data_IF_611060836358
#
_entry.id   IF_611060836358
#
_cell.length_a   1.000
_cell.length_b   1.000
_cell.length_c   1.000
_cell.angle_alpha   90.00
_cell.angle_beta   90.00
_cell.angle_gamma   90.00
#
_symmetry.space_group_name_H-M   'P 1'
#
loop_
_entity.id
_entity.type
_entity.pdbx_description
1 polymer ?
#
# COMPACT_ATOMS: atom_id res chain seq x y z
N UNK A 1 -4.99 7.69 -33.04
CA UNK A 1 -3.70 6.97 -33.32
C UNK A 1 -3.24 6.67 -32.31
N UNK A 2 -2.67 5.65 -31.87
CA UNK A 2 -2.27 5.03 -30.68
C UNK A 2 -0.73 4.85 -31.01
N UNK A 3 -0.31 5.81 -30.23
CA UNK A 3 1.38 5.97 -30.00
C UNK A 3 2.39 4.79 -29.40
N UNK A 4 2.26 3.87 -30.53
CA UNK A 4 2.80 2.61 -30.31
C UNK A 4 4.70 2.92 -30.64
N UNK A 5 5.00 4.17 -30.89
CA UNK A 5 5.90 5.18 -31.14
C UNK A 5 6.76 4.44 -29.84
N UNK A 6 7.40 3.20 -30.34
CA UNK A 6 8.86 2.88 -29.81
C UNK A 6 8.65 2.18 -28.50
N UNK A 7 7.70 1.27 -28.26
CA UNK A 7 8.56 0.12 -26.91
C UNK A 7 9.93 0.05 -27.45
N UNK A 8 11.02 0.41 -27.33
CA UNK A 8 12.28 -0.37 -27.56
C UNK A 8 13.35 -0.20 -26.68
N UNK A 9 14.26 -0.92 -26.42
CA UNK A 9 15.73 -1.10 -25.99
C UNK A 9 16.37 0.29 -26.09
N UNK A 10 16.23 0.79 -26.93
CA UNK A 10 17.14 2.00 -26.96
C UNK A 10 16.29 3.09 -26.22
N UNK A 11 15.08 3.37 -26.31
CA UNK A 11 13.78 4.25 -25.55
C UNK A 11 14.11 3.85 -24.04
N UNK A 12 14.24 2.37 -23.33
CA UNK A 12 14.59 2.00 -22.08
C UNK A 12 15.69 2.37 -21.76
N UNK A 13 16.92 2.52 -22.61
CA UNK A 13 18.29 2.89 -22.03
C UNK A 13 18.23 4.60 -22.39
N UNK A 14 17.46 5.20 -22.99
CA UNK A 14 17.87 6.71 -23.35
C UNK A 14 18.28 7.66 -21.92
N UNK A 15 19.45 8.47 -21.72
CA UNK A 15 19.95 8.78 -20.66
C UNK A 15 18.94 9.68 -20.12
N UNK A 16 18.05 10.40 -20.33
CA UNK A 16 16.74 10.95 -19.58
C UNK A 16 16.07 9.67 -18.63
N UNK A 17 15.63 9.07 -19.31
CA UNK A 17 14.77 7.79 -18.86
C UNK A 17 15.30 6.96 -18.10
N UNK A 18 16.77 6.89 -17.71
CA UNK A 18 18.11 5.93 -17.13
C UNK A 18 17.88 7.01 -15.62
N UNK A 19 18.41 8.59 -16.06
CA UNK A 19 18.23 9.27 -14.89
C UNK A 19 17.13 9.19 -13.62
N UNK A 20 15.67 9.66 -14.62
CA UNK A 20 14.95 9.69 -14.04
C UNK A 20 14.49 8.24 -13.50
N UNK A 21 14.60 6.92 -14.00
CA UNK A 21 15.05 5.59 -12.93
C UNK A 21 15.99 5.57 -11.71
N UNK A 22 16.91 5.81 -11.63
CA UNK A 22 17.95 5.97 -11.12
C UNK A 22 17.37 7.23 -10.23
N UNK A 23 16.59 8.17 -10.16
CA UNK A 23 16.10 9.06 -9.16
C UNK A 23 15.04 8.30 -8.25
N UNK A 24 13.99 7.61 -9.29
CA UNK A 24 12.79 7.11 -8.36
C UNK A 24 13.37 5.71 -7.71
N UNK A 25 14.84 5.04 -8.35
CA UNK A 25 15.16 4.22 -6.93
C UNK A 25 15.54 4.87 -5.71
N UNK A 26 16.29 5.46 -6.07
CA UNK A 26 17.28 6.13 -4.71
C UNK A 26 16.24 6.98 -3.77
N UNK A 27 15.16 7.39 -4.18
CA UNK A 27 13.94 7.99 -3.59
C UNK A 27 13.59 6.83 -2.86
N UNK A 28 13.03 5.65 -3.61
CA UNK A 28 12.62 5.03 -2.61
C UNK A 28 13.32 3.98 -1.59
N UNK A 29 14.55 4.78 -1.38
CA UNK A 29 15.69 4.02 -0.26
C UNK A 29 15.40 1.89 -0.34
N UNK A 30 15.30 1.61 -1.33
CA UNK A 30 15.41 -0.09 -0.68
C UNK A 30 16.24 -0.70 -0.28
N UNK A 31 16.37 -1.78 0.12
CA UNK A 31 17.30 -2.80 1.03
C UNK A 31 17.95 -3.49 -0.40
N UNK A 32 18.99 -3.48 -0.37
CA UNK A 32 20.21 -4.07 -1.10
C UNK A 32 19.42 -5.89 -1.61
N UNK A 33 19.92 -6.26 -2.98
CA UNK A 33 19.46 -7.01 -3.00
C UNK A 33 20.13 -8.74 -2.99
N UNK A 34 20.59 -9.21 -3.61
CA UNK A 34 21.44 -10.62 -3.30
C UNK A 34 23.11 -10.63 -3.50
N UNK A 35 23.56 -9.54 -3.96
CA UNK A 35 24.84 -8.70 -4.66
C UNK A 35 25.06 -7.62 -3.05
N UNK A 36 24.02 -7.72 -2.38
CA UNK A 36 24.43 -7.05 -1.09
C UNK A 36 24.70 -5.23 -1.35
N UNK A 37 24.68 -4.73 -2.26
CA UNK A 37 25.14 -3.88 -2.86
C UNK A 37 24.11 -2.52 -2.75
N UNK A 38 24.23 -1.82 -1.55
CA UNK A 38 23.35 -0.16 -1.44
C UNK A 38 23.42 -0.06 -3.01
N UNK A 39 22.97 1.32 -2.71
CA UNK A 39 22.40 2.30 -4.09
C UNK A 39 23.35 2.53 -4.29
N UNK A 40 24.24 3.56 -3.62
CA UNK A 40 25.56 4.32 -3.52
C UNK A 40 26.37 3.26 -4.01
N UNK A 41 26.36 2.44 -3.63
CA UNK A 41 28.14 1.31 -3.89
C UNK A 41 27.00 0.77 -5.41
N UNK A 42 25.83 0.35 -5.63
CA UNK A 42 25.57 0.26 -7.83
C UNK A 42 25.84 1.25 -8.11
N UNK A 43 25.86 2.72 -7.68
CA UNK A 43 26.00 4.02 -8.64
C UNK A 43 27.33 3.98 -8.90
N UNK A 44 28.32 3.65 -8.14
CA UNK A 44 29.83 3.21 -7.97
C UNK A 44 29.88 2.22 -9.59
N UNK A 45 29.48 1.18 -8.93
CA UNK A 45 29.79 0.74 -10.14
C UNK A 45 29.27 0.68 -11.22
N UNK A 46 27.48 1.50 -11.39
CA UNK A 46 27.41 1.50 -13.03
C UNK A 46 28.36 2.77 -13.51
N UNK A 47 29.21 3.81 -12.95
CA UNK A 47 30.12 4.81 -13.67
C UNK A 47 31.46 4.17 -13.87
N UNK A 48 31.50 2.93 -13.75
CA UNK A 48 32.64 2.12 -14.24
C UNK A 48 32.04 1.00 -15.45
N UNK A 49 31.17 0.21 -14.95
CA UNK A 49 30.79 -1.08 -16.07
C UNK A 49 29.33 -0.50 -16.82
N UNK A 50 28.86 0.86 -17.04
CA UNK A 50 27.71 0.81 -17.57
C UNK A 50 27.68 0.91 -19.15
N UNK A 51 28.52 1.21 -19.95
CA UNK A 51 29.04 0.26 -21.40
C UNK A 51 28.77 -0.13 -21.69
N UNK A 52 29.65 -1.48 -20.77
CA UNK A 52 29.37 -3.23 -20.80
C UNK A 52 28.15 -3.45 -20.55
N UNK A 53 27.18 -3.03 -19.45
CA UNK A 53 26.32 -3.49 -19.07
C UNK A 53 25.08 -3.27 -20.58
N UNK A 54 25.15 -1.35 -20.69
CA UNK A 54 24.51 -1.04 -22.04
C UNK A 54 24.48 -2.02 -23.16
N UNK A 55 25.44 -2.71 -23.55
CA UNK A 55 25.76 -2.86 -24.73
C UNK A 55 25.30 -4.44 -24.77
N UNK A 56 25.19 -5.26 -23.44
CA UNK A 56 24.83 -6.74 -23.00
C UNK A 56 23.30 -6.34 -23.17
N UNK A 57 22.62 -5.20 -22.81
CA UNK A 57 21.18 -4.69 -23.06
C UNK A 57 20.69 -4.88 -24.01
N UNK A 58 21.43 -3.98 -25.22
CA UNK A 58 21.39 -3.30 -26.92
C UNK A 58 21.38 -5.39 -27.41
N UNK A 59 22.42 -5.88 -27.29
CA UNK A 59 22.26 -6.77 -27.52
C UNK A 59 21.44 -8.13 -26.94
N UNK A 60 20.70 -7.64 -26.27
CA UNK A 60 19.67 -8.44 -25.65
C UNK A 60 20.87 -9.73 -25.20
N UNK A 61 21.46 -9.69 -24.76
CA UNK A 61 22.44 -10.58 -23.85
C UNK A 61 21.95 -10.76 -22.04
N UNK A 62 22.09 -9.41 -22.24
CA UNK A 62 21.63 -8.89 -20.29
C UNK A 62 21.13 -10.21 -19.65
N UNK A 63 21.36 -10.61 -18.84
CA UNK A 63 21.30 -11.40 -18.06
C UNK A 63 20.68 -10.90 -16.09
N UNK A 64 19.30 -11.04 -15.61
CA UNK A 64 19.07 -10.29 -14.58
C UNK A 64 19.86 -10.93 -13.18
N UNK A 65 20.02 -10.81 -12.21
CA UNK A 65 20.41 -11.59 -10.79
C UNK A 65 19.17 -12.22 -10.15
N UNK A 66 19.65 -12.91 -9.50
CA UNK A 66 18.94 -13.81 -8.53
C UNK A 66 17.99 -12.43 -8.10
N UNK A 67 16.61 -12.81 -7.25
CA UNK A 67 16.52 -12.14 -6.63
C UNK A 67 16.07 -12.69 -4.87
N UNK A 68 16.33 -11.33 -3.82
CA UNK A 68 16.85 -11.99 -2.48
C UNK A 68 15.11 -12.56 -2.21
N UNK A 69 14.61 -13.33 -1.66
CA UNK A 69 13.61 -13.98 -1.24
C UNK A 69 13.75 -13.46 0.61
N UNK A 70 12.77 -12.87 1.26
CA UNK A 70 12.44 -12.61 2.57
C UNK A 70 10.67 -12.36 2.70
N UNK A 71 10.71 -12.72 3.89
CA UNK A 71 9.30 -13.20 4.27
C UNK A 71 8.78 -11.73 5.73
N UNK A 72 7.67 -11.37 5.18
CA UNK A 72 7.48 -10.35 5.94
C UNK A 72 6.10 -11.08 6.68
N UNK A 73 6.05 -10.94 8.08
CA UNK A 73 4.72 -11.27 8.52
C UNK A 73 3.10 -10.28 8.01
N UNK A 74 2.26 -11.04 7.94
CA UNK A 74 1.22 -10.43 7.46
C UNK A 74 -0.02 -10.02 8.87
N UNK A 75 -0.18 -8.90 9.14
CA UNK A 75 -1.09 -8.23 10.20
C UNK A 75 -2.25 -9.34 10.77
N UNK A 76 -2.77 -10.00 9.80
CA UNK A 76 -3.97 -10.47 9.66
C UNK A 76 -3.32 -12.64 10.22
N UNK A 77 -1.72 -12.60 10.51
CA UNK A 77 -1.00 -13.68 10.20
C UNK A 77 -0.72 -14.53 8.98
N UNK A 78 -0.01 -14.93 9.27
CA UNK A 78 0.40 -15.55 7.98
C UNK A 78 1.90 -14.74 7.69
N UNK A 79 2.71 -15.27 6.28
CA UNK A 79 3.83 -14.69 5.53
C UNK A 79 3.42 -14.25 4.33
N UNK A 80 3.84 -13.19 4.32
CA UNK A 80 4.22 -12.92 2.51
C UNK A 80 5.44 -12.78 2.03
N UNK A 81 5.78 -13.42 0.91
CA UNK A 81 6.83 -13.36 0.36
C UNK A 81 7.42 -12.10 -0.49
N UNK A 82 8.23 -11.25 -0.45
CA UNK A 82 8.62 -10.74 -0.86
C UNK A 82 10.34 -10.91 -1.68
N UNK A 83 10.00 -10.57 -3.19
CA UNK A 83 11.37 -10.92 -3.81
C UNK A 83 12.06 -9.60 -4.28
N UNK A 84 12.99 -9.21 -3.93
CA UNK A 84 14.16 -7.67 -3.33
C UNK A 84 14.81 -8.46 -4.68
N UNK A 85 15.07 -7.55 -6.35
CA UNK A 85 15.96 -7.73 -7.24
C UNK A 85 17.19 -7.17 -6.82
N UNK A 86 18.34 -7.04 -7.08
CA UNK A 86 19.32 -6.35 -6.92
C UNK A 86 19.19 -5.19 -7.61
N UNK A 87 19.69 -3.60 -6.97
CA UNK A 87 19.39 -2.41 -6.88
C UNK A 87 19.80 -1.95 -8.70
N UNK A 88 21.15 -2.79 -9.48
CA UNK A 88 20.93 -2.62 -11.17
C UNK A 88 19.55 -3.09 -11.56
N UNK A 89 19.10 -4.17 -11.40
CA UNK A 89 18.15 -4.87 -12.19
C UNK A 89 16.23 -3.91 -11.48
N UNK A 90 16.65 -3.31 -10.23
CA UNK A 90 15.52 -2.34 -9.77
C UNK A 90 15.83 -1.31 -10.25
N UNK A 91 17.27 -0.84 -11.27
CA UNK A 91 16.86 0.76 -12.38
C UNK A 91 16.26 -0.15 -13.55
N UNK A 92 17.01 -0.93 -14.46
CA UNK A 92 16.62 -1.30 -15.10
C UNK A 92 15.16 -1.71 -15.62
N UNK A 93 14.57 -2.23 -14.58
CA UNK A 93 13.29 -2.44 -14.44
C UNK A 93 12.28 -0.93 -13.95
N UNK A 94 12.60 -0.35 -13.59
CA UNK A 94 12.16 1.00 -13.56
C UNK A 94 12.13 1.95 -14.66
N UNK A 95 13.49 1.80 -15.68
CA UNK A 95 13.56 2.32 -16.71
C UNK A 95 12.30 1.53 -17.76
N UNK A 96 12.42 0.54 -17.64
CA UNK A 96 11.75 -0.38 -18.57
C UNK A 96 9.71 -0.13 -17.69
N UNK A 97 9.64 0.31 -16.71
CA UNK A 97 8.34 0.54 -16.45
C UNK A 97 7.70 1.85 -16.85
N UNK A 98 8.38 2.50 -17.14
CA UNK A 98 8.29 3.84 -17.15
C UNK A 98 7.95 4.02 -18.80
N UNK A 99 8.82 3.37 -19.55
CA UNK A 99 8.69 3.45 -21.27
C UNK A 99 7.33 2.87 -21.29
N UNK A 100 7.74 1.56 -20.67
CA UNK A 100 5.93 1.00 -20.97
C UNK A 100 4.67 1.55 -20.18
N UNK A 101 4.84 1.97 -19.17
CA UNK A 101 3.47 2.73 -18.37
C UNK A 101 3.06 3.55 -19.61
N UNK A 102 3.91 4.41 -20.27
CA UNK A 102 3.86 5.67 -20.68
C UNK A 102 3.15 5.11 -22.14
N UNK A 103 3.51 4.04 -22.78
CA UNK A 103 2.92 3.22 -23.82
C UNK A 103 1.67 2.69 -23.95
N UNK A 104 1.55 2.16 -22.91
CA UNK A 104 0.07 0.61 -22.65
C UNK A 104 -1.08 1.34 -21.67
N UNK A 105 -0.92 2.22 -20.80
CA UNK A 105 -1.57 2.60 -19.75
C UNK A 105 -3.23 2.84 -19.99
N UNK A 106 -2.94 4.33 -21.12
CA UNK A 106 -4.27 3.77 -22.19
C UNK A 106 -4.90 2.97 -22.79
N UNK A 107 -4.27 2.64 -23.05
CA UNK A 107 -4.94 1.04 -23.85
C UNK A 107 -5.62 -0.13 -22.58
N UNK A 108 -5.30 0.38 -21.19
CA UNK A 108 -5.75 -0.44 -20.27
C UNK A 108 -7.59 -0.03 -19.86
N UNK A 109 -8.28 -0.53 -19.38
CA UNK A 109 -9.45 -0.67 -18.75
C UNK A 109 -9.72 0.82 -17.70
N UNK A 110 -10.78 1.58 -17.91
CA UNK A 110 -10.87 2.62 -17.09
C UNK A 110 -11.31 2.39 -15.69
N UNK A 111 -11.65 1.10 -15.02
CA UNK A 111 -12.16 0.48 -14.05
C UNK A 111 -11.49 -0.14 -12.94
N UNK A 112 -9.80 -0.08 -13.97
CA UNK A 112 -8.75 -0.20 -13.14
C UNK A 112 -8.08 1.30 -12.27
N UNK A 113 -7.73 1.00 -11.69
CA UNK A 113 -7.28 2.16 -10.27
C UNK A 113 -6.00 1.47 -9.69
N UNK A 114 -5.06 0.57 -9.66
CA UNK A 114 -4.09 0.44 -8.62
C UNK A 114 -3.12 0.61 -9.85
N UNK A 115 -2.07 0.99 -9.36
CA UNK A 115 -0.41 1.27 -9.59
C UNK A 115 -0.64 1.79 -10.94
N UNK A 116 -1.56 3.10 -11.32
CA UNK A 116 -1.57 3.60 -12.57
C UNK A 116 -1.05 5.39 -12.32
N UNK A 117 -0.70 5.48 -13.31
CA UNK A 117 -0.29 7.18 -12.86
C UNK A 117 -1.78 7.96 -13.67
N UNK A 118 -1.88 9.03 -12.10
CA UNK A 118 -3.22 9.51 -12.21
C UNK A 118 -4.73 8.84 -11.42
N UNK A 119 -4.21 7.95 -10.87
CA UNK A 119 -5.18 7.28 -10.81
C UNK A 119 -4.96 6.94 -8.90
N UNK A 120 -5.97 7.03 -8.37
CA UNK A 120 -6.12 6.46 -6.99
C UNK A 120 -6.72 5.65 -6.21
N UNK A 121 -6.86 5.49 -4.56
CA UNK A 121 -7.80 4.40 -4.37
C UNK A 121 -8.99 5.55 -3.87
N UNK A 122 -8.81 6.27 -3.70
CA UNK A 122 -10.06 7.49 -4.03
C UNK A 122 -11.09 7.41 -5.27
N UNK A 123 -10.49 7.74 -6.02
CA UNK A 123 -11.16 7.57 -7.18
C UNK A 123 -11.88 6.04 -7.60
N UNK A 124 -11.16 4.67 -7.19
CA UNK A 124 -11.60 3.51 -7.00
C UNK A 124 -12.86 3.97 -5.85
N UNK A 125 -12.87 4.83 -4.74
CA UNK A 125 -14.08 4.62 -4.00
C UNK A 125 -14.79 5.87 -4.58
N UNK A 126 -14.43 6.86 -5.26
CA UNK A 126 -16.05 7.63 -5.53
C UNK A 126 -16.35 7.04 -6.92
N UNK A 127 -15.98 6.01 -7.52
CA UNK A 127 -16.50 5.11 -8.72
C UNK A 127 -17.93 4.30 -8.18
N UNK A 128 -17.08 3.21 -7.06
CA UNK A 128 -18.11 2.37 -6.32
C UNK A 128 -19.27 3.12 -6.06
N UNK A 129 -19.30 4.33 -4.91
CA UNK A 129 -19.61 5.03 -4.38
C UNK A 129 -20.66 5.47 -5.78
N UNK A 130 -20.25 6.03 -6.32
CA UNK A 130 -21.48 6.17 -7.69
C UNK A 130 -22.34 5.27 -8.58
N UNK A 131 -21.89 3.41 -8.38
CA UNK A 131 -22.84 2.76 -8.84
C UNK A 131 -23.84 2.36 -7.48
N UNK A 132 -23.45 2.78 -6.34
CA UNK A 132 -24.11 2.85 -4.86
C UNK A 132 -25.44 3.37 -4.77
N UNK A 133 -25.08 4.25 -5.80
CA UNK A 133 -26.48 5.80 -5.61
C UNK A 133 -26.63 5.09 -7.14
N UNK A 134 -26.48 4.80 -8.17
CA UNK A 134 -27.39 4.15 -9.22
C UNK A 134 -28.27 2.78 -8.76
N UNK A 135 -28.26 2.26 -7.44
CA UNK A 135 -29.23 1.58 -6.83
C UNK A 135 -28.37 -0.17 -6.78
N UNK A 136 -27.18 -0.24 -6.91
CA UNK A 136 -26.29 -1.18 -7.13
C UNK A 136 -26.23 -1.36 -5.94
N UNK A 137 -26.73 -1.96 -4.88
CA UNK A 137 -26.53 -2.28 -3.34
C UNK A 137 -25.46 -3.77 -3.08
N UNK A 138 -25.86 -4.31 -3.31
CA UNK A 138 -24.73 -5.75 -3.90
C UNK A 138 -23.62 -5.54 -4.17
N UNK A 139 -22.73 -6.07 -3.59
CA UNK A 139 -21.11 -6.18 -3.47
C UNK A 139 -20.52 -7.87 -3.70
N UNK A 140 -19.76 -7.83 -4.70
CA UNK A 140 -19.15 -9.29 -5.35
C UNK A 140 -17.69 -8.86 -4.43
N UNK A 141 -17.39 -9.23 -3.66
CA UNK A 141 -15.56 -9.42 -3.58
C UNK A 141 -14.85 -10.04 -3.68
N UNK A 142 -14.07 -10.58 -4.98
CA UNK A 142 -12.89 -11.10 -5.58
C UNK A 142 -12.04 -11.07 -4.93
N UNK A 143 -11.31 -11.71 -4.15
CA UNK A 143 -9.82 -12.16 -3.14
C UNK A 143 -8.66 -13.31 -4.39
N UNK A 144 -8.01 -12.62 -5.24
CA UNK A 144 -7.31 -13.72 -5.98
C UNK A 144 -6.35 -14.55 -5.38
N UNK A 145 -6.22 -15.85 -5.06
CA UNK A 145 -5.93 -16.41 -4.40
C UNK A 145 -4.20 -16.29 -4.43
N UNK A 146 -2.91 -15.78 -3.89
CA UNK A 146 -1.71 -15.55 -4.21
C UNK A 146 -1.40 -15.15 -5.25
N UNK A 147 -2.35 -14.18 -6.35
CA UNK A 147 -2.16 -13.62 -7.71
C UNK A 147 -0.31 -13.05 -7.87
N UNK A 148 0.05 -12.81 -7.43
CA UNK A 148 1.72 -12.40 -7.89
C UNK A 148 2.46 -14.01 -7.75
N UNK A 149 2.10 -14.86 -7.62
CA UNK A 149 2.81 -16.37 -7.25
C UNK A 149 1.93 -17.11 -8.64
N UNK A 150 1.22 -16.42 -8.72
CA UNK A 150 0.27 -17.28 -9.73
C UNK A 150 0.26 -17.01 -11.50
N UNK A 151 0.71 -15.83 -11.35
CA UNK A 151 1.00 -15.28 -13.27
C UNK A 151 1.69 -16.61 -14.21
N UNK A 152 0.53 -17.11 -14.83
CA UNK A 152 1.45 -17.78 -16.12
C UNK A 152 2.59 -17.05 -16.78
N UNK A 153 3.38 -17.47 -17.32
CA UNK A 153 4.54 -16.65 -17.59
C UNK A 153 3.91 -16.49 -19.45
N UNK A 154 3.41 -17.96 -19.90
CA UNK A 154 3.48 -18.27 -21.55
C UNK A 154 2.41 -16.93 -21.88
N UNK A 155 1.17 -17.19 -21.17
CA UNK A 155 0.13 -16.16 -21.15
C UNK A 155 0.61 -14.86 -21.09
N UNK A 156 0.89 -14.41 -20.31
CA UNK A 156 1.65 -13.05 -20.02
C UNK A 156 2.57 -12.67 -21.28
N UNK A 157 3.63 -13.36 -21.79
CA UNK A 157 4.61 -13.30 -22.33
C UNK A 157 3.67 -13.18 -24.00
N UNK A 158 2.69 -14.04 -24.49
CA UNK A 158 1.73 -13.85 -25.42
C UNK A 158 1.04 -12.45 -25.22
N UNK A 159 0.39 -11.85 -24.25
CA UNK A 159 -0.73 -10.76 -24.28
C UNK A 159 1.15 -9.94 -24.74
N UNK A 160 1.92 -9.75 -23.99
CA UNK A 160 2.56 -8.65 -24.39
C UNK A 160 3.43 -8.82 -25.65
N UNK A 161 3.51 -9.96 -26.04
CA UNK A 161 3.83 -9.95 -27.90
C UNK A 161 3.12 -9.37 -28.46
N UNK A 162 1.88 -8.85 -28.38
CA UNK A 162 0.65 -8.13 -29.33
C UNK A 162 0.79 -6.77 -28.92
N UNK A 163 1.45 -6.30 -28.14
CA UNK A 163 1.56 -4.46 -27.50
C UNK A 163 3.13 -4.42 -27.76
N UNK A 164 3.95 -5.01 -27.71
CA UNK A 164 5.77 -4.92 -27.86
C UNK A 164 6.43 -5.65 -28.80
N UNK A 165 6.76 -5.09 -30.13
CA UNK A 165 7.00 -5.41 -31.24
C UNK A 165 8.97 -6.09 -31.04
N UNK A 166 9.77 -5.07 -30.34
CA UNK A 166 10.74 -5.45 -29.67
C UNK A 166 11.13 -6.56 -29.07
N UNK A 167 11.62 -7.56 -29.85
CA UNK A 167 11.91 -8.89 -29.49
C UNK A 167 13.00 -8.87 -27.66
N UNK A 168 13.93 -7.43 -28.48
CA UNK A 168 14.96 -7.54 -27.22
C UNK A 168 13.84 -7.52 -25.72
N UNK A 169 12.90 -6.69 -26.03
CA UNK A 169 12.57 -5.95 -24.55
C UNK A 169 11.88 -7.23 -23.86
N UNK A 170 10.87 -8.04 -24.81
CA UNK A 170 10.40 -9.38 -24.73
C UNK A 170 11.01 -10.36 -24.14
N UNK A 171 12.32 -10.63 -24.43
CA UNK A 171 13.23 -11.28 -24.15
C UNK A 171 13.89 -10.87 -22.52
N UNK A 172 13.71 -9.83 -22.53
CA UNK A 172 14.07 -9.00 -20.88
C UNK A 172 13.08 -9.25 -19.99
N UNK A 173 11.98 -8.86 -20.26
CA UNK A 173 10.83 -9.42 -19.07
C UNK A 173 10.78 -10.98 -18.97
N UNK A 174 10.83 -11.70 -19.85
CA UNK A 174 10.91 -12.90 -19.99
C UNK A 174 11.93 -13.48 -18.95
N UNK A 175 13.01 -12.96 -19.09
CA UNK A 175 13.87 -13.37 -17.89
C UNK A 175 14.11 -12.82 -16.82
N UNK A 176 13.76 -11.42 -16.40
CA UNK A 176 13.30 -11.20 -14.89
C UNK A 176 12.18 -11.74 -14.70
N UNK A 177 10.95 -12.91 -15.30
CA UNK A 177 10.15 -13.33 -14.69
C UNK A 177 10.65 -14.56 -14.63
N UNK A 178 11.50 -15.11 -15.31
CA UNK A 178 12.20 -16.85 -14.91
C UNK A 178 13.72 -16.28 -13.79
N UNK A 179 13.80 -15.22 -13.48
CA UNK A 179 14.98 -14.87 -12.85
C UNK A 179 14.79 -15.80 -10.93
N UNK A 180 15.58 -16.59 -10.86
CA UNK A 180 15.68 -17.48 -9.55
C UNK A 180 15.55 -16.49 -8.21
N UNK A 181 14.75 -17.21 -7.53
CA UNK A 181 14.99 -16.78 -5.59
C UNK A 181 15.72 -17.07 -5.10
N UNK A 182 16.55 -16.34 -4.27
CA UNK A 182 17.11 -17.42 -3.79
C UNK A 182 16.52 -16.92 -2.16
N UNK A 183 16.79 -18.10 -1.68
CA UNK A 183 16.20 -18.13 -0.64
C UNK A 183 17.17 -17.79 1.15
N UNK A 184 16.98 -17.37 2.10
CA UNK A 184 17.75 -16.90 3.24
C UNK A 184 18.84 -17.95 3.67
N UNK A 185 18.48 -19.53 3.30
CA UNK A 185 19.46 -20.65 3.32
C UNK A 185 20.11 -20.62 2.33
N UNK A 186 20.22 -20.06 1.85
CA UNK A 186 20.72 -19.98 0.17
C UNK A 186 20.65 -20.19 -1.33
N UNK A 187 19.65 -21.14 -0.67
CA UNK A 187 18.75 -22.32 -1.86
C UNK A 187 18.61 -21.40 -2.81
N UNK A 188 18.39 -21.69 -4.24
CA UNK A 188 18.04 -21.05 -5.52
C UNK A 188 16.31 -22.01 -6.54
N UNK A 189 15.66 -21.21 -5.91
CA UNK A 189 14.49 -21.65 -6.44
C UNK A 189 14.18 -20.88 -7.94
N UNK A 190 14.01 -22.08 -9.23
CA UNK A 190 13.92 -21.78 -10.28
C UNK A 190 12.25 -21.16 -10.12
N UNK A 191 12.16 -20.35 -10.91
CA UNK A 191 10.46 -19.73 -11.08
C UNK A 191 10.07 -20.20 -12.18
N UNK A 192 8.83 -20.75 -12.42
CA UNK A 192 7.70 -21.36 -13.70
C UNK A 192 6.66 -20.52 -13.44
N UNK A 193 6.51 -19.58 -12.66
CA UNK A 193 5.07 -18.87 -12.80
C UNK A 193 5.01 -17.95 -12.08
N UNK A 194 4.61 -17.13 -11.84
CA UNK A 194 4.60 -16.17 -10.94
C UNK A 194 5.60 -14.33 -11.03
N UNK A 195 5.26 -13.84 -10.62
CA UNK A 195 5.96 -12.11 -10.93
C UNK A 195 6.96 -11.93 -9.27
N UNK A 196 7.63 -11.35 -9.22
CA UNK A 196 8.54 -10.78 -7.88
C UNK A 196 7.89 -10.09 -7.42
N UNK A 197 7.22 -9.94 -5.97
CA UNK A 197 6.25 -8.77 -5.29
C UNK A 197 7.62 -8.37 -4.80
N UNK A 198 7.56 -7.05 -5.22
CA UNK A 198 9.06 -5.82 -4.88
C UNK A 198 9.61 -5.46 -5.99
N UNK A 199 9.70 -5.82 -7.24
CA UNK A 199 10.15 -5.36 -8.21
C UNK A 199 9.50 -4.24 -9.16
N UNK A 200 10.12 -3.22 -9.53
CA UNK A 200 9.43 -2.13 -9.96
C UNK A 200 8.78 -1.81 -11.19
N UNK A 201 8.75 -3.52 -12.10
CA UNK A 201 7.59 -3.96 -13.36
C UNK A 201 7.22 -4.91 -12.84
N UNK A 202 6.73 -5.09 -11.80
CA UNK A 202 5.70 -6.32 -11.88
C UNK A 202 4.32 -5.76 -11.52
N UNK A 203 3.65 -4.60 -10.92
CA UNK A 203 2.72 -3.80 -10.76
C UNK A 203 1.82 -3.75 -11.95
N UNK A 204 2.96 -3.37 -13.46
CA UNK A 204 2.79 -2.70 -14.65
C UNK A 204 1.93 -4.24 -15.14
N UNK A 205 3.00 -5.55 -15.20
CA UNK A 205 2.52 -6.62 -15.59
C UNK A 205 1.19 -7.04 -14.65
N UNK A 206 1.33 -7.42 -13.64
CA UNK A 206 -0.01 -7.53 -12.85
C UNK A 206 -1.29 -7.08 -13.84
N UNK A 207 -1.48 -5.72 -13.95
CA UNK A 207 -2.37 -4.76 -14.96
C UNK A 207 -2.87 -5.30 -15.86
N UNK A 208 -2.00 -5.72 -16.72
CA UNK A 208 -1.50 -6.02 -17.96
C UNK A 208 -1.99 -7.60 -17.98
N UNK A 209 -1.73 -8.37 -16.98
CA UNK A 209 -2.37 -9.69 -17.09
C UNK A 209 -3.44 -9.83 -16.48
N UNK A 210 -4.38 -8.75 -15.96
CA UNK A 210 -5.71 -9.05 -15.14
C UNK A 210 -6.52 -7.89 -16.35
N UNK A 211 -6.07 -7.22 -17.23
CA UNK A 211 -6.50 -6.51 -18.63
C UNK A 211 -7.29 -7.30 -19.60
N UNK A 212 -7.59 -8.47 -19.98
CA UNK A 212 -8.88 -9.13 -19.88
C UNK A 212 -10.11 -10.00 -19.14
N UNK A 213 -9.71 -9.61 -18.09
CA UNK A 213 -10.76 -9.64 -17.24
C UNK A 213 -11.79 -8.13 -17.00
N UNK A 214 -10.60 -7.14 -16.78
CA UNK A 214 -11.61 -6.13 -17.04
C UNK A 214 -12.37 -5.73 -18.78
N UNK A 215 -11.72 -5.94 -19.12
CA UNK A 215 -12.83 -6.02 -20.69
C UNK A 215 -13.69 -6.64 -21.01
N UNK A 216 -13.44 -7.97 -19.96
CA UNK A 216 -15.01 -8.98 -19.95
C UNK A 216 -16.08 -8.29 -19.05
N UNK A 217 -15.44 -7.99 -18.02
CA UNK A 217 -16.72 -7.55 -17.45
C UNK A 217 -16.99 -6.39 -17.98
N UNK A 218 -16.35 -5.47 -18.40
CA UNK A 218 -17.10 -4.20 -19.69
C UNK A 218 -18.49 -4.78 -20.20
N UNK A 219 -17.70 -5.60 -21.30
CA UNK A 219 -18.46 -6.37 -22.15
C UNK A 219 -19.68 -7.19 -21.61
N UNK A 220 -19.49 -7.56 -20.66
CA UNK A 220 -20.73 -7.83 -19.69
C UNK A 220 -21.79 -6.96 -19.40
N UNK A 221 -21.10 -5.48 -19.30
CA UNK A 221 -22.04 -4.44 -18.54
C UNK A 221 -21.90 -4.61 -17.03
N UNK A 222 -21.21 -5.32 -16.80
CA UNK A 222 -20.50 -5.64 -14.75
C UNK A 222 -20.37 -4.36 -14.31
N UNK A 223 -20.93 -3.44 -13.26
CA UNK A 223 -20.31 -2.54 -12.92
C UNK A 223 -19.46 -2.68 -11.71
N UNK A 224 -18.21 -2.54 -11.82
CA UNK A 224 -16.89 -3.07 -11.28
C UNK A 224 -15.73 -2.33 -10.83
N UNK A 225 -15.23 -2.48 -9.68
CA UNK A 225 -13.67 -1.04 -9.90
C UNK A 225 -12.73 -2.33 -9.31
N UNK A 226 -11.63 -2.47 -10.23
CA UNK A 226 -10.44 -3.03 -9.62
C UNK A 226 -9.31 -2.32 -8.92
N UNK A 227 -8.99 -2.55 -7.92
CA UNK A 227 -7.42 -2.16 -7.41
C UNK A 227 -6.37 -3.24 -7.07
N UNK A 228 -5.26 -2.97 -8.62
CA UNK A 228 -4.47 -4.18 -8.68
C UNK A 228 -5.30 -5.69 -8.23
N UNK A 229 -5.04 -6.45 -7.08
CA UNK A 229 -5.51 -7.73 -7.23
C UNK A 229 -7.20 -7.72 -6.41
N UNK A 230 -7.40 -6.33 -5.83
CA UNK A 230 -8.76 -6.06 -4.97
C UNK A 230 -10.03 -5.91 -6.42
N UNK A 231 -10.96 -6.54 -6.60
CA UNK A 231 -11.86 -6.82 -7.63
C UNK A 231 -13.35 -6.50 -7.21
N UNK A 232 -14.33 -5.74 -7.27
CA UNK A 232 -15.40 -5.53 -6.71
C UNK A 232 -16.47 -5.12 -7.52
N UNK A 233 -17.60 -5.86 -7.76
CA UNK A 233 -18.26 -6.19 -8.52
C UNK A 233 -19.38 -5.66 -8.52
N UNK A 234 -20.20 -4.72 -8.82
CA UNK A 234 -22.15 -4.28 -8.04
C UNK A 234 -22.59 -4.67 -8.97
N UNK A 235 -24.23 -4.76 -8.05
CA UNK A 235 -25.27 -5.49 -8.54
C UNK A 235 -26.20 -5.09 -7.85
N UNK A 236 -27.68 -5.02 -8.51
CA UNK A 236 -28.57 -4.42 -7.64
C UNK A 236 -29.67 -6.09 -7.05
N UNK A 237 -29.16 -6.61 -7.06
CA UNK A 237 -29.85 -8.14 -6.42
C UNK A 237 -28.83 -9.17 -5.95
N UNK A 238 -28.92 -9.87 -4.07
CA UNK A 238 -28.18 -10.88 -4.14
C UNK A 238 -28.02 -12.18 -5.54
N UNK A 239 -29.07 -12.28 -6.11
CA UNK A 239 -28.91 -13.53 -7.57
C UNK A 239 -28.07 -13.13 -7.70
N UNK A 240 -28.37 -12.21 -8.52
CA UNK A 240 -27.01 -11.12 -9.47
C UNK A 240 -26.07 -11.35 -9.13
N UNK A 241 -25.60 -11.18 -7.78
CA UNK A 241 -24.45 -11.21 -7.27
C UNK A 241 -23.63 -12.42 -6.84
N UNK A 242 -24.78 -13.38 -6.23
CA UNK A 242 -24.10 -14.78 -6.53
C UNK A 242 -23.29 -15.26 -7.84
N UNK A 243 -24.42 -15.14 -8.27
CA UNK A 243 -23.97 -15.97 -10.38
C UNK A 243 -23.32 -15.30 -10.41
N UNK A 244 -22.63 -13.77 -10.99
CA UNK A 244 -21.46 -12.85 -10.96
C UNK A 244 -20.28 -13.77 -10.36
N UNK A 245 -20.42 -13.72 -8.98
CA UNK A 245 -19.47 -14.55 -8.26
C UNK A 245 -19.33 -15.67 -8.82
N UNK A 246 -20.08 -17.10 -9.19
CA UNK A 246 -19.59 -18.05 -9.85
C UNK A 246 -19.05 -17.98 -11.58
N UNK A 247 -19.79 -16.92 -11.70
CA UNK A 247 -19.62 -17.03 -13.60
C UNK A 247 -17.75 -16.67 -13.33
N UNK A 248 -17.64 -15.41 -13.05
CA UNK A 248 -16.28 -14.81 -12.38
C UNK A 248 -15.11 -15.61 -12.19
N UNK A 249 -15.12 -16.27 -11.10
CA UNK A 249 -13.98 -17.77 -10.55
C UNK A 249 -13.89 -18.58 -11.65
N UNK A 250 -14.94 -18.95 -12.44
CA UNK A 250 -14.99 -20.30 -14.24
C UNK A 250 -14.31 -19.56 -14.77
N UNK A 251 -14.39 -18.17 -15.30
CA UNK A 251 -13.82 -17.34 -16.33
C UNK A 251 -12.26 -16.85 -15.53
N UNK A 252 -12.10 -16.67 -14.20
CA UNK A 252 -10.38 -16.42 -14.39
C UNK A 252 -9.60 -18.00 -14.00
N UNK A 253 -10.27 -18.94 -13.88
CA UNK A 253 -9.63 -20.26 -14.04
C UNK A 253 -9.30 -20.58 -15.50
N UNK A 254 -10.38 -20.67 -16.41
CA UNK A 254 -10.23 -21.07 -17.58
C UNK A 254 -9.51 -19.99 -18.36
N UNK A 255 -9.57 -18.39 -18.65
CA UNK A 255 -9.03 -17.83 -19.32
C UNK A 255 -7.75 -17.09 -18.95
N UNK A 256 -7.69 -16.98 -17.31
CA UNK A 256 -6.31 -16.54 -16.93
C UNK A 256 -5.41 -17.48 -15.91
N UNK A 257 -6.22 -18.71 -15.46
CA UNK A 257 -5.49 -19.81 -15.04
C UNK A 257 -4.88 -19.31 -13.37
N UNK A 258 -6.32 -18.29 -12.66
CA UNK A 258 -5.74 -18.28 -11.57
C UNK A 258 -7.54 -18.66 -10.70
N UNK A 259 -7.07 -18.74 -9.93
CA UNK A 259 -7.95 -19.43 -8.22
C UNK A 259 -7.83 -18.00 -7.69
N UNK A 260 -9.08 -18.05 -7.19
CA UNK A 260 -9.76 -17.12 -6.10
C UNK A 260 -9.67 -17.46 -4.56
N UNK A 261 -9.72 -16.94 -3.80
CA UNK A 261 -10.00 -17.15 -2.60
C UNK A 261 -10.94 -17.40 -1.88
N UNK A 262 -11.43 -18.73 -2.03
CA UNK A 262 -13.39 -18.95 -1.34
C UNK A 262 -13.53 -18.22 0.20
N UNK A 263 -12.35 -18.16 1.31
CA UNK A 263 -12.64 -17.63 2.29
C UNK A 263 -12.87 -16.66 2.43
N UNK A 264 -12.47 -15.67 1.16
CA UNK A 264 -12.47 -14.70 1.63
C UNK A 264 -13.39 -13.37 0.68
N UNK A 265 -13.51 -14.51 -0.67
CA UNK A 265 -14.62 -14.10 -1.97
C UNK A 265 -15.63 -14.12 -1.03
N UNK A 266 -16.49 -13.39 -1.65
CA UNK A 266 -18.08 -13.16 -1.22
C UNK A 266 -18.98 -12.32 -1.82
N UNK A 267 -20.15 -12.30 -1.07
CA UNK A 267 -21.65 -11.33 -1.69
C UNK A 267 -21.72 -10.57 -0.65
N UNK A 268 -22.14 -9.63 -0.40
CA UNK A 268 -22.93 -8.96 0.58
C UNK A 268 -23.49 -8.25 0.10
N UNK A 269 -24.21 -6.80 1.33
CA UNK A 269 -24.85 -5.60 0.93
C UNK A 269 -23.49 -4.84 1.05
N UNK A 270 -23.66 -3.80 0.23
CA UNK A 270 -23.13 -2.27 0.39
C UNK A 270 -23.07 -1.58 1.84
N UNK A 271 -21.70 -1.87 2.68
CA UNK A 271 -22.13 -1.84 4.45
C UNK A 271 -21.17 -2.23 4.91
N UNK A 272 -21.28 -3.74 4.54
CA UNK A 272 -20.82 -5.16 5.54
C UNK A 272 -19.81 -5.23 4.50
N UNK A 273 -19.59 -4.57 3.22
CA UNK A 273 -18.15 -5.19 2.56
C UNK A 273 -17.34 -3.76 2.80
N UNK A 274 -15.71 -4.19 2.39
CA UNK A 274 -14.70 -3.42 2.76
C UNK A 274 -14.13 -2.87 1.44
N UNK A 275 -13.93 -2.06 0.60
CA UNK A 275 -13.19 -1.24 -0.34
C UNK A 275 -12.12 -0.77 -0.20
N UNK A 276 -10.92 -0.96 -0.29
CA UNK A 276 -9.76 -0.09 -0.11
C UNK A 276 -10.06 0.40 1.58
N UNK A 277 -9.95 -0.21 2.42
CA UNK A 277 -10.32 0.80 4.07
C UNK A 277 -11.35 1.35 3.97
N UNK A 278 -12.48 1.51 3.15
CA UNK A 278 -13.45 2.14 3.43
C UNK A 278 -14.58 1.00 2.85
N UNK A 279 -15.96 1.45 3.81
CA UNK A 279 -17.47 1.25 4.00
C UNK A 279 -17.95 2.32 3.08
N UNK A 280 -19.06 2.07 2.15
CA UNK A 280 -19.91 2.49 1.08
C UNK A 280 -21.39 1.74 1.69
N UNK A 281 -21.80 2.87 2.39
CA UNK A 281 -23.41 2.52 2.55
C UNK A 281 -24.18 2.54 1.53
N UNK A 282 -25.43 2.00 2.00
CA UNK A 282 -26.45 2.03 0.64
C UNK A 282 -27.13 3.53 0.30
N UNK A 283 -26.87 4.21 1.09
CA UNK A 283 -27.35 5.91 0.79
C UNK A 283 -26.27 6.45 0.13
N UNK A 284 -24.77 6.02 -0.53
CA UNK A 284 -23.96 6.11 -1.04
C UNK A 284 -22.77 7.24 0.08
N UNK A 285 -23.08 7.04 1.48
CA UNK A 285 -22.32 7.59 2.37
C UNK A 285 -21.15 7.12 2.71
N UNK A 286 -19.89 7.17 2.97
CA UNK A 286 -18.29 6.57 2.78
C UNK A 286 -18.23 6.63 4.52
N UNK A 287 -17.92 6.03 4.88
CA UNK A 287 -17.12 5.28 6.18
C UNK A 287 -15.74 4.43 6.15
N UNK A 288 -15.14 4.97 7.09
CA UNK A 288 -14.04 4.43 7.10
C UNK A 288 -13.93 2.90 8.02
N UNK A 289 -14.03 1.61 7.34
CA UNK A 289 -13.88 0.42 7.42
C UNK A 289 -13.74 0.42 9.28
N UNK A 290 -14.24 -0.91 9.96
CA UNK A 290 -13.54 -1.08 11.33
C UNK A 290 -12.85 -2.01 11.22
N UNK A 291 -11.81 -2.77 10.22
CA UNK A 291 -10.64 -2.84 10.17
C UNK A 291 -9.33 -2.06 10.38
N UNK A 292 -10.02 -0.62 9.34
CA UNK A 292 -8.88 0.37 9.65
C UNK A 292 -9.20 1.09 10.92
N UNK A 293 -10.10 1.05 11.28
CA UNK A 293 -9.77 1.67 12.94
C UNK A 293 -9.38 0.83 13.71
N UNK A 294 -9.60 -0.66 13.96
CA UNK A 294 -8.90 -1.38 14.40
C UNK A 294 -6.99 -0.84 14.23
N UNK A 295 -6.60 -0.84 13.06
CA UNK A 295 -5.39 -0.94 12.71
C UNK A 295 -4.89 0.09 13.55
N UNK A 296 -6.08 1.57 13.48
CA UNK A 296 -5.14 2.87 13.91
C UNK A 296 -5.44 2.52 15.78
N UNK A 297 -6.22 1.80 16.13
CA UNK A 297 -5.96 1.90 17.66
C UNK A 297 -4.77 1.14 17.75
N UNK A 298 -4.41 -0.04 17.61
CA UNK A 298 -3.43 -0.68 17.45
C UNK A 298 -1.84 -0.15 17.64
N UNK A 299 -1.46 0.74 16.24
CA UNK A 299 -0.76 1.82 15.98
C UNK A 299 -0.93 2.95 17.54
N UNK A 300 -1.51 3.38 17.72
CA UNK A 300 -2.13 4.49 18.67
C UNK A 300 -1.25 3.37 20.19
N UNK A 301 -1.79 2.27 20.72
CA UNK A 301 -0.89 1.88 21.74
C UNK A 301 0.31 1.11 21.47
N UNK A 302 1.10 1.18 20.25
CA UNK A 302 2.55 1.64 20.05
C UNK A 302 2.90 2.27 20.05
N UNK A 303 2.74 3.60 19.07
CA UNK A 303 3.15 4.87 19.33
C UNK A 303 3.29 5.43 21.22
N UNK A 304 2.04 5.13 22.01
CA UNK A 304 2.05 5.62 23.25
C UNK A 304 2.87 4.93 24.08
N UNK A 305 3.55 3.67 24.02
CA UNK A 305 4.13 2.78 25.03
C UNK A 305 5.45 3.91 25.56
N UNK A 306 4.95 3.82 26.59
CA UNK A 306 6.04 4.74 27.29
C UNK A 306 7.56 4.33 27.52
N UNK A 307 7.87 2.58 27.35
CA UNK A 307 9.08 1.84 27.24
C UNK A 307 10.12 2.46 25.84
N UNK A 308 9.60 2.64 25.02
CA UNK A 308 10.20 3.33 23.91
C UNK A 308 11.40 4.08 24.04
N UNK A 309 12.42 4.02 23.45
CA UNK A 309 13.54 4.88 23.88
C UNK A 309 13.62 6.32 23.09
N UNK A 310 12.39 6.54 22.21
CA UNK A 310 12.43 7.90 21.67
C UNK A 310 12.17 9.10 22.22
N UNK A 311 13.03 10.47 22.33
CA UNK A 311 12.75 11.36 22.72
C UNK A 311 11.32 12.19 22.38
N UNK A 312 11.05 12.97 23.72
CA UNK A 312 10.31 13.62 23.26
C UNK A 312 9.42 14.34 21.76
N UNK A 313 10.60 15.05 21.29
CA UNK A 313 10.58 15.67 19.91
C UNK A 313 10.50 14.63 19.24
N UNK A 314 11.43 13.26 19.32
CA UNK A 314 11.34 12.22 17.84
C UNK A 314 9.60 11.45 18.09
N UNK A 315 9.48 11.25 19.04
CA UNK A 315 7.79 10.80 19.05
C UNK A 315 6.89 12.10 18.36
N UNK A 316 6.75 12.87 18.86
CA UNK A 316 5.69 13.87 17.76
C UNK A 316 6.25 13.81 16.70
N UNK A 317 7.30 14.05 16.44
CA UNK A 317 7.43 14.06 14.72
C UNK A 317 7.21 13.17 13.85
N UNK A 318 7.28 11.75 14.96
CA UNK A 318 6.70 10.53 13.99
C UNK A 318 5.22 10.58 14.42
N UNK A 319 4.35 10.66 15.56
CA UNK A 319 3.22 10.90 15.46
C UNK A 319 2.94 11.97 14.14
N UNK A 320 3.20 13.23 14.15
CA UNK A 320 2.50 14.19 13.28
C UNK A 320 2.86 13.14 11.81
N UNK A 321 3.82 12.69 11.42
CA UNK A 321 4.50 11.63 9.99
C UNK A 321 2.95 10.66 10.10
N UNK A 322 2.72 9.91 10.95
CA UNK A 322 1.78 8.72 11.22
C UNK A 322 0.28 9.57 10.60
N UNK A 323 0.06 9.96 11.93
CA UNK A 323 -1.31 10.67 11.74
C UNK A 323 -1.91 11.50 10.52
N UNK A 324 -0.77 12.02 10.06
CA UNK A 324 -1.27 13.43 9.16
C UNK A 324 -1.12 12.52 7.63
N UNK A 325 -0.22 11.50 7.35
CA UNK A 325 -0.54 10.23 6.05
C UNK A 325 -1.75 9.62 6.52
N UNK A 326 -2.07 9.29 7.65
CA UNK A 326 -3.42 8.28 8.04
C UNK A 326 -4.93 9.18 7.42
N UNK A 327 -4.79 10.45 8.18
CA UNK A 327 -6.15 11.67 7.85
C UNK A 327 -6.08 11.80 6.26
N UNK A 328 -5.00 11.82 5.70
CA UNK A 328 -4.42 11.94 4.16
C UNK A 328 -5.35 11.22 3.43
N UNK A 329 -5.49 10.32 3.75
CA UNK A 329 -5.59 8.93 3.28
C UNK A 329 -7.34 8.78 3.72
N UNK A 330 -7.63 9.01 4.90
CA UNK A 330 -9.20 8.53 5.09
C UNK A 330 -9.81 9.65 5.59
N UNK A 331 -9.48 10.77 5.29
CA UNK A 331 -9.87 12.51 5.07
C UNK A 331 -11.34 12.10 3.69
N UNK A 332 -11.60 10.98 3.01
CA UNK A 332 -12.83 11.13 1.78
C UNK A 332 -13.85 10.69 2.41
N UNK A 333 -13.93 10.20 3.69
CA UNK A 333 -15.03 9.36 4.34
C UNK A 333 -15.66 10.42 4.98
N UNK A 334 -17.21 10.42 4.54
CA UNK A 334 -18.30 11.74 5.75
C UNK A 334 -18.73 11.24 6.35
N UNK A 335 -18.57 10.40 7.08
CA UNK A 335 -19.63 9.84 8.26
C UNK A 335 -18.19 9.91 8.83
N UNK A 336 -17.81 10.77 9.90
CA UNK A 336 -16.65 10.57 10.89
C UNK A 336 -16.81 10.70 11.92
N UNK A 337 -17.99 9.81 12.92
CA UNK A 337 -18.64 9.94 13.91
C UNK A 337 -17.69 8.69 15.23
N UNK A 338 -17.10 7.83 14.51
CA UNK A 338 -16.28 7.18 15.39
C UNK A 338 -14.72 7.74 15.07
N UNK A 339 -14.24 9.12 14.78
CA UNK A 339 -13.03 9.92 14.62
C UNK A 339 -13.11 10.80 16.52
N UNK A 340 -14.42 11.16 16.33
CA UNK A 340 -14.67 11.88 17.45
C UNK A 340 -14.37 10.84 18.96
N UNK A 341 -14.78 9.85 18.64
CA UNK A 341 -14.70 9.13 20.38
C UNK A 341 -13.60 8.64 20.65
N UNK A 342 -12.90 8.26 19.08
CA UNK A 342 -11.65 8.04 19.08
C UNK A 342 -10.77 8.68 20.14
N UNK A 343 -10.92 10.34 19.22
CA UNK A 343 -10.20 11.55 19.56
C UNK A 343 -9.66 11.23 21.58
N UNK A 344 -11.09 11.69 22.27
CA UNK A 344 -11.13 11.12 23.65
C UNK A 344 -9.90 9.96 23.99
N UNK A 345 -10.30 8.87 23.54
CA UNK A 345 -9.02 7.56 23.71
C UNK A 345 -7.72 7.90 23.36
N UNK A 346 -7.18 8.58 22.08
CA UNK A 346 -5.85 8.80 21.33
C UNK A 346 -5.88 9.64 22.79
N UNK A 347 -6.11 10.44 23.05
CA UNK A 347 -5.64 11.77 24.21
C UNK A 347 -5.27 10.77 25.09
N UNK A 348 -5.83 9.62 25.61
CA UNK A 348 -5.99 9.11 27.00
C UNK A 348 -4.43 8.46 27.03
N UNK A 349 -4.52 8.17 25.80
CA UNK A 349 -3.21 7.25 25.14
C UNK A 349 -1.78 7.76 25.61
N UNK A 350 -1.91 9.40 24.91
CA UNK A 350 -1.11 10.45 25.26
C UNK A 350 -0.56 10.86 26.73
N UNK A 351 -1.43 10.90 27.30
CA UNK A 351 -1.48 11.18 28.77
C UNK A 351 -1.26 10.12 29.72
N UNK A 352 -1.13 8.87 29.55
CA UNK A 352 -0.67 7.91 29.93
C UNK A 352 0.67 7.23 29.95
N UNK A 353 1.17 7.57 28.46
CA UNK A 353 2.68 7.44 28.44
C UNK A 353 3.45 8.90 28.39
N UNK A 354 2.89 10.03 28.75
CA UNK A 354 3.84 11.21 29.41
C UNK A 354 3.73 10.71 30.85
N UNK A 355 2.99 10.82 31.59
CA UNK A 355 2.75 10.39 32.87
C UNK A 355 3.56 9.40 33.34
N UNK A 356 4.00 8.38 32.45
CA UNK A 356 4.48 7.02 32.55
C UNK A 356 6.23 7.55 32.38
N UNK A 357 6.26 8.62 31.44
CA UNK A 357 7.90 9.48 30.89
C UNK A 357 8.14 9.79 31.89
N UNK A 358 7.51 10.74 32.93
CA UNK A 358 7.46 11.61 33.66
C UNK A 358 8.31 10.77 35.13
N UNK A 359 8.75 9.34 35.25
CA UNK A 359 9.11 8.06 36.09
C UNK A 359 8.89 8.39 37.77
N UNK A 360 9.05 9.25 38.22
CA UNK A 360 8.57 9.50 39.43
C UNK A 360 8.31 10.34 40.15
N UNK A 361 8.12 10.68 41.52
CA UNK A 361 7.62 11.73 41.97
C UNK A 361 8.03 13.43 41.58
N UNK A 362 9.57 13.48 41.59
CA UNK A 362 10.09 14.10 41.14
C UNK A 362 9.68 15.12 40.07
N UNK A 363 9.96 14.15 39.06
CA UNK A 363 9.68 14.04 37.41
C UNK A 363 8.41 14.30 37.24
N UNK A 364 7.34 13.75 37.35
CA UNK A 364 5.72 13.93 37.93
C UNK A 364 5.68 15.97 38.41
N UNK A 365 6.15 15.63 39.23
CA UNK A 365 6.22 17.69 40.28
C UNK A 365 6.79 18.82 39.17
N UNK A 366 8.12 18.28 38.50
CA UNK A 366 8.15 19.30 37.62
C UNK A 366 7.56 19.19 36.22
N UNK A 367 7.18 18.13 35.88
CA UNK A 367 6.47 18.15 34.57
C UNK A 367 5.32 18.90 34.89
N UNK A 368 4.79 18.75 36.10
CA UNK A 368 3.20 19.19 36.25
C UNK A 368 3.21 21.15 36.60
N UNK A 369 4.39 21.26 37.03
CA UNK A 369 4.59 22.97 37.56
C UNK A 369 5.12 23.29 35.88
N UNK A 370 5.92 22.75 35.13
CA UNK A 370 6.41 23.24 34.01
C UNK A 370 4.51 22.98 32.69
N UNK A 371 3.99 22.80 32.69
CA UNK A 371 2.35 22.47 32.31
C UNK A 371 1.75 23.78 32.93
N UNK A 372 2.21 24.52 34.23
CA UNK A 372 0.99 25.08 34.48
C UNK A 372 0.14 24.77 35.86
N UNK A 373 0.52 23.72 36.26
CA UNK A 373 -0.48 23.36 37.50
C UNK A 373 0.53 24.12 38.80
N UNK A 374 -0.48 24.60 39.81
CA UNK A 374 0.20 25.54 40.95
C UNK A 374 -0.31 25.12 42.04
N UNK A 375 0.16 25.30 43.25
CA UNK A 375 -0.93 24.84 44.66
C UNK A 375 -1.06 23.33 44.84
N UNK A 376 -1.92 23.27 44.97
CA UNK A 376 -2.43 21.59 45.94
C UNK A 376 -2.28 20.62 44.51
N UNK A 377 -3.10 21.40 43.40
CA UNK A 377 -2.53 20.18 42.06
C UNK A 377 -1.22 19.40 42.28
N UNK A 378 -0.18 20.40 42.41
CA UNK A 378 0.99 19.65 42.62
C UNK A 378 1.18 18.09 42.99
N UNK A 379 0.78 18.58 44.38
CA UNK A 379 0.35 16.61 45.18
C UNK A 379 0.49 15.63 44.69
N UNK A 380 -0.80 15.72 43.71
CA UNK A 380 -1.17 14.64 42.44
C UNK A 380 0.18 13.90 42.00
N UNK A 381 1.37 14.37 42.04
CA UNK A 381 2.51 13.92 41.47
C UNK A 381 2.93 12.65 42.42
N UNK A 382 2.87 12.71 43.19
CA UNK A 382 2.85 11.51 44.51
C UNK A 382 2.12 10.65 44.48
N UNK A 383 1.13 11.12 43.72
CA UNK A 383 -0.51 9.71 43.05
C UNK A 383 0.15 8.29 42.74
N UNK A 384 -0.16 6.92 43.48
CA UNK A 384 0.22 5.92 43.56
C UNK A 384 -0.50 4.98 42.65
N UNK A 385 -1.72 5.43 41.73
CA UNK A 385 -3.05 5.31 40.74
C UNK A 385 -2.00 4.75 39.82
N UNK A 386 -2.26 3.48 39.31
CA UNK A 386 -1.99 3.31 37.85
C UNK A 386 -1.60 4.15 36.17
N UNK A 387 -1.26 4.64 35.51
CA UNK A 387 -0.82 5.51 34.61
C UNK A 387 -2.28 5.77 33.94
N UNK A 388 -3.06 4.59 33.91
CA UNK A 388 -3.83 4.67 32.82
C UNK A 388 -5.38 5.31 34.05
N UNK A 389 -5.43 5.14 35.00
CA UNK A 389 -6.35 5.94 35.77
C UNK A 389 -5.85 7.31 35.99
N UNK A 390 -4.20 7.62 35.86
CA UNK A 390 -3.90 8.83 36.05
C UNK A 390 -4.37 9.65 34.67
N UNK A 391 -4.38 9.03 33.90
CA UNK A 391 -4.45 9.51 32.62
C UNK A 391 -6.59 10.30 32.63
N UNK A 392 -6.94 9.88 33.10
CA UNK A 392 -8.10 10.63 33.67
C UNK A 392 -8.38 11.71 34.55
N UNK A 393 -7.35 11.97 35.21
CA UNK A 393 -7.36 12.70 36.23
C UNK A 393 -7.84 14.24 36.42
N UNK A 394 -8.25 14.96 37.01
CA UNK A 394 -8.46 15.94 36.47
C UNK A 394 -7.07 16.75 36.52
N UNK A 395 -6.92 16.89 37.09
CA UNK A 395 -5.28 18.11 37.17
C UNK A 395 -4.32 17.18 35.66
N UNK A 396 -4.30 16.10 36.04
CA UNK A 396 -3.49 15.59 34.69
C UNK A 396 -4.28 15.86 33.03
N UNK A 397 -5.49 16.06 32.99
CA UNK A 397 -6.23 16.03 31.87
C UNK A 397 -6.19 17.67 31.89
N UNK A 398 -6.07 18.69 32.73
CA UNK A 398 -6.18 20.13 32.53
C UNK A 398 -4.42 20.44 32.41
N UNK A 399 -3.85 19.98 32.76
CA UNK A 399 -2.25 20.00 32.28
C UNK A 399 -2.01 20.01 31.05
N UNK A 400 -2.80 18.89 30.48
CA UNK A 400 -2.33 17.98 29.13
C UNK A 400 -3.56 18.35 28.24
N UNK A 401 -4.19 18.83 28.33
CA UNK A 401 -5.65 19.84 27.58
C UNK A 401 -5.43 19.97 26.37
N UNK A 402 -6.04 19.69 25.37
CA UNK A 402 -6.53 19.66 24.11
C UNK A 402 -5.60 20.78 23.39
N UNK A 403 -5.78 21.86 24.14
CA UNK A 403 -4.86 23.15 23.21
C UNK A 403 -3.40 22.91 23.36
N UNK A 404 -2.79 22.30 24.77
CA UNK A 404 -1.47 22.07 25.73
C UNK A 404 -0.99 20.79 24.40
N UNK A 405 -1.66 19.94 24.00
CA UNK A 405 -1.21 18.82 23.32
C UNK A 405 -1.33 19.37 21.83
N UNK A 406 -2.20 20.36 21.42
CA UNK A 406 -1.83 20.90 19.65
C UNK A 406 -0.44 21.89 20.05
N UNK A 407 -0.15 22.48 21.33
CA UNK A 407 0.95 23.36 21.40
C UNK A 407 1.98 22.90 20.78
N UNK A 408 1.88 21.30 21.28
CA UNK A 408 3.29 20.53 21.49
C UNK A 408 3.04 19.49 19.53
N UNK A 409 2.53 19.53 19.22
CA UNK A 409 2.28 19.41 17.67
C UNK A 409 1.26 17.73 18.37
N UNK A 410 1.05 18.15 18.92
CA UNK A 410 0.25 16.37 19.10
C UNK A 410 -1.20 16.18 18.70
N UNK A 411 -1.62 17.13 17.36
CA UNK A 411 -2.42 17.39 17.16
C UNK A 411 -3.26 15.89 16.66
N UNK A 412 -4.91 15.95 16.15
CA UNK A 412 -5.75 15.08 15.51
C UNK A 412 -5.74 15.81 14.13
N UNK A 413 -5.57 15.74 13.55
CA UNK A 413 -6.11 16.41 12.31
C UNK A 413 -7.61 16.61 11.67
N UNK A 414 -8.64 15.49 12.05
CA UNK A 414 -9.82 15.28 11.55
C UNK A 414 -10.73 16.12 13.25
N UNK A 415 -10.06 16.65 13.81
CA UNK A 415 -10.72 17.57 14.82
C UNK A 415 -10.72 18.83 14.52
N UNK A 416 -9.18 19.50 14.08
CA UNK A 416 -9.36 20.42 13.23
C UNK A 416 -10.38 21.01 12.08
N UNK A 417 -10.32 19.79 11.42
CA UNK A 417 -11.36 19.95 10.02
C UNK A 417 -12.73 20.26 10.10
N UNK A 418 -13.34 19.73 11.43
CA UNK A 418 -14.80 19.90 11.79
C UNK A 418 -15.15 21.37 12.30
N UNK A 419 -14.03 22.29 12.51
CA UNK A 419 -14.17 23.61 12.72
C UNK A 419 -13.77 24.44 11.67
N UNK A 420 -14.44 24.10 10.30
CA UNK A 420 -15.05 25.01 9.44
C UNK A 420 -16.37 24.57 8.95
#
# INVERSE_FOLDING_TARGET
MSNTEAITIEAILARDNMCRAFAAVKRNKGAPGVDAKTIEQTAEHLRRHWVTIRDELLAGRYQPGAVRAVEIPKPQGGTRRLGIPNVQDRLIQQAMNQVLTAALDSSMSEHSYGFRPNRSAHDAVEAARRYVKQGKKWVVDIDLKQFFDQVNHDRLMSMLSRKIADKRVLALIGRYLRAPMRQANGQQQKRRRGTPQGGPLSPLLANLYLDPLDRELARRGIAFVRYADDVALFTSSERAARRQLDSVKGWLREQLDLDTNDEKSGTGRCGESQLLGFCIHETGDVSIAGKALLRLKERVREFWDARQSLTTRQLQAQWQRFVGGWWNYFSHANLQKDLHTLSGWIRRHMRKCFWQRWHDRAGRYNALRRLGVKGRGLKVAGCRRGAWAMSTHVVVNQALKTATLNRFGLTLPWVLAGRM
#
